data_IF_814285819756
#
_entry.id   IF_814285819756
#
_cell.length_a   1.000
_cell.length_b   1.000
_cell.length_c   1.000
_cell.angle_alpha   90.00
_cell.angle_beta   90.00
_cell.angle_gamma   90.00
#
_symmetry.space_group_name_H-M   'P 1'
#
loop_
_entity.id
_entity.type
_entity.pdbx_description
1 polymer ?
#
# COMPACT_ATOMS: atom_id res chain seq x y z
N UNK A 1 -2.44 -0.24 28.94
CA UNK A 1 -2.86 -1.77 27.79
C UNK A 1 -4.07 -0.64 27.29
N UNK A 2 -3.38 0.18 26.12
CA UNK A 2 -4.41 1.12 25.64
C UNK A 2 -4.41 0.59 23.78
N UNK A 3 -5.04 -0.06 23.45
CA UNK A 3 -5.63 -0.04 21.83
C UNK A 3 -4.92 0.17 20.94
N UNK A 4 -4.31 -0.84 20.07
CA UNK A 4 -4.36 -1.15 18.68
C UNK A 4 -5.79 -0.74 18.12
N UNK A 5 -5.75 0.26 17.37
CA UNK A 5 -7.05 -0.01 16.70
C UNK A 5 -7.51 -0.85 16.23
N UNK A 6 -7.13 -1.83 15.92
CA UNK A 6 -7.59 -3.62 15.47
C UNK A 6 -7.88 -4.48 16.96
N UNK A 7 -7.70 -3.79 18.08
CA UNK A 7 -7.58 -4.91 19.09
C UNK A 7 -9.43 -5.31 19.65
N UNK A 8 -10.39 -4.37 19.69
CA UNK A 8 -11.39 -4.30 20.57
C UNK A 8 -12.26 -5.50 19.71
N UNK A 9 -12.85 -5.61 18.50
CA UNK A 9 -13.52 -6.30 17.86
C UNK A 9 -12.69 -8.13 18.19
N UNK A 10 -12.04 -8.03 18.19
CA UNK A 10 -10.78 -9.16 17.76
C UNK A 10 -10.94 -9.87 19.23
N UNK A 11 -10.71 -8.85 20.30
CA UNK A 11 -10.61 -9.89 21.79
C UNK A 11 -11.76 -9.71 22.01
N UNK A 12 -12.99 -9.36 21.34
CA UNK A 12 -14.60 -10.16 21.86
C UNK A 12 -14.55 -11.44 20.82
N UNK A 13 -14.02 -11.46 19.76
CA UNK A 13 -14.37 -12.67 18.81
C UNK A 13 -13.21 -13.99 19.43
N UNK A 14 -12.05 -13.40 19.59
CA UNK A 14 -11.40 -14.34 20.09
C UNK A 14 -11.57 -15.29 21.65
N UNK A 15 -12.07 -13.90 22.33
CA UNK A 15 -12.52 -14.40 24.00
C UNK A 15 -14.12 -15.46 24.13
N UNK A 16 -14.53 -15.08 22.77
CA UNK A 16 -15.82 -16.21 22.25
C UNK A 16 -15.33 -17.68 22.19
N UNK A 17 -13.90 -17.56 21.67
CA UNK A 17 -13.60 -18.82 20.25
C UNK A 17 -12.72 -19.73 21.52
N UNK A 18 -11.78 -19.20 22.01
CA UNK A 18 -11.00 -20.33 23.10
C UNK A 18 -10.91 -19.93 24.35
N UNK A 19 -11.10 -20.22 25.23
CA UNK A 19 -10.95 -20.49 26.61
C UNK A 19 -9.76 -21.50 26.95
N UNK A 20 -8.62 -20.83 26.68
CA UNK A 20 -7.12 -21.94 27.28
C UNK A 20 -6.67 -22.58 26.03
N UNK A 21 -5.48 -22.43 25.33
CA UNK A 21 -4.10 -23.66 25.26
C UNK A 21 -3.12 -22.85 25.31
N UNK A 22 -2.73 -23.17 26.67
CA UNK A 22 -0.84 -23.36 26.55
C UNK A 22 -0.21 -24.08 26.33
N UNK A 23 0.43 -23.79 24.63
CA UNK A 23 1.68 -24.33 24.08
C UNK A 23 2.94 -24.61 24.19
N UNK A 24 3.23 -25.41 25.06
CA UNK A 24 4.52 -25.75 25.32
C UNK A 24 5.51 -25.79 24.22
N UNK A 25 6.41 -25.54 24.50
CA UNK A 25 7.74 -25.15 23.22
C UNK A 25 8.12 -26.49 22.54
N UNK A 26 8.45 -27.11 21.29
CA UNK A 26 8.94 -27.90 21.00
C UNK A 26 10.98 -27.80 20.92
N UNK A 27 11.65 -29.07 21.42
CA UNK A 27 12.83 -28.50 21.24
C UNK A 27 13.64 -28.23 19.89
N UNK A 28 14.92 -28.00 19.54
CA UNK A 28 15.41 -27.43 18.37
C UNK A 28 15.70 -28.56 17.70
N UNK A 29 15.81 -27.88 16.39
CA UNK A 29 15.77 -29.23 14.96
C UNK A 29 17.31 -28.38 14.25
N UNK A 30 17.05 -29.36 13.61
CA UNK A 30 18.47 -29.09 12.54
C UNK A 30 18.82 -28.06 11.74
N UNK A 31 17.73 -27.36 11.68
CA UNK A 31 17.69 -26.00 11.18
C UNK A 31 18.35 -24.99 11.44
N UNK A 32 18.44 -24.70 12.88
CA UNK A 32 18.80 -23.76 13.71
C UNK A 32 20.62 -24.44 13.51
N UNK A 33 20.91 -25.04 13.44
CA UNK A 33 22.48 -25.03 13.19
C UNK A 33 23.18 -24.69 11.65
N UNK A 34 22.06 -24.95 10.89
CA UNK A 34 22.11 -24.46 9.60
C UNK A 34 22.02 -23.27 9.42
N UNK A 35 21.23 -22.40 10.15
CA UNK A 35 20.99 -21.25 10.24
C UNK A 35 22.52 -20.44 10.78
N UNK A 36 22.74 -20.93 11.50
CA UNK A 36 23.94 -20.28 12.53
C UNK A 36 25.59 -20.53 11.24
N UNK A 37 25.32 -21.45 10.45
CA UNK A 37 26.76 -21.68 9.45
C UNK A 37 26.11 -20.54 8.33
N UNK A 38 24.76 -20.51 7.45
CA UNK A 38 24.91 -19.70 6.96
C UNK A 38 25.04 -17.98 7.40
N UNK A 39 24.86 -17.85 8.63
CA UNK A 39 24.60 -16.43 9.54
C UNK A 39 26.33 -16.07 9.43
N UNK A 40 27.14 -16.70 9.67
CA UNK A 40 28.90 -17.13 9.90
C UNK A 40 29.06 -17.01 8.19
N UNK A 41 28.74 -17.57 7.18
CA UNK A 41 29.60 -17.34 6.40
C UNK A 41 28.91 -16.25 5.69
N UNK A 42 27.81 -15.42 5.72
CA UNK A 42 26.99 -14.34 5.76
C UNK A 42 28.36 -13.14 6.12
N UNK A 43 28.42 -13.02 7.20
CA UNK A 43 29.63 -12.01 8.22
C UNK A 43 30.87 -12.06 7.89
N UNK A 44 31.19 -13.41 7.21
CA UNK A 44 32.78 -13.53 7.07
C UNK A 44 32.72 -12.74 5.24
N UNK A 45 31.93 -13.37 4.62
CA UNK A 45 31.64 -12.31 3.08
C UNK A 45 31.37 -11.14 3.52
N UNK A 46 31.04 -10.55 4.10
CA UNK A 46 30.59 -9.15 4.86
C UNK A 46 32.16 -8.36 4.98
N UNK A 47 32.51 -9.19 5.93
CA UNK A 47 33.93 -8.66 6.59
C UNK A 47 34.95 -8.88 5.32
N UNK A 48 34.81 -9.80 4.55
CA UNK A 48 36.31 -9.87 3.28
C UNK A 48 35.68 -8.65 2.45
N UNK A 49 33.97 -8.37 2.00
CA UNK A 49 34.01 -7.19 1.27
C UNK A 49 34.25 -6.45 1.53
N UNK A 50 34.17 -5.62 3.05
CA UNK A 50 34.46 -4.81 3.84
C UNK A 50 35.93 -4.53 3.96
N UNK A 51 36.62 -5.57 3.60
CA UNK A 51 37.82 -5.21 3.96
C UNK A 51 38.70 -4.97 2.86
N UNK A 52 38.19 -5.49 1.93
CA UNK A 52 38.16 -4.91 0.11
C UNK A 52 37.95 -3.74 0.13
N UNK A 53 36.62 -3.37 0.58
CA UNK A 53 36.42 -1.71 0.31
C UNK A 53 37.30 -0.48 1.37
N UNK A 54 37.97 -0.87 2.21
CA UNK A 54 39.04 -0.46 3.20
C UNK A 54 40.12 0.09 2.42
N UNK A 55 40.71 -0.92 1.38
CA UNK A 55 41.48 -0.68 0.85
C UNK A 55 41.94 0.49 -0.20
N UNK A 56 42.62 1.95 0.29
CA UNK A 56 42.87 3.61 0.27
C UNK A 56 42.80 4.03 -0.78
N UNK A 57 42.97 2.94 -2.03
CA UNK A 57 43.27 3.92 -3.48
C UNK A 57 43.38 3.32 -4.43
N UNK A 58 42.41 2.21 -4.69
CA UNK A 58 42.17 1.78 -6.00
C UNK A 58 41.45 3.33 -6.91
N UNK A 59 41.97 3.69 -8.37
CA UNK A 59 41.30 4.35 -9.03
C UNK A 59 40.28 3.87 -9.79
N UNK A 60 40.18 2.43 -10.05
CA UNK A 60 38.19 1.74 -10.58
C UNK A 60 37.57 2.04 -9.70
N UNK A 61 37.83 2.42 -8.47
CA UNK A 61 36.56 2.11 -7.17
C UNK A 61 36.08 3.36 -7.60
N UNK A 62 37.40 4.62 -7.09
CA UNK A 62 36.56 6.10 -7.12
C UNK A 62 35.95 6.36 -8.63
N UNK A 63 36.72 5.61 -9.78
CA UNK A 63 36.16 6.03 -11.05
C UNK A 63 34.42 5.15 -11.56
N UNK A 64 33.74 3.90 -10.63
CA UNK A 64 32.97 3.38 -10.67
C UNK A 64 31.88 4.09 -9.56
N UNK A 65 32.29 4.87 -8.44
CA UNK A 65 31.44 5.51 -7.32
C UNK A 65 31.50 7.06 -7.60
N UNK A 66 32.48 7.49 -8.73
CA UNK A 66 32.03 8.56 -9.77
C UNK A 66 30.75 8.46 -10.23
N UNK A 67 30.82 7.63 -11.46
CA UNK A 67 29.84 6.72 -12.39
C UNK A 67 28.36 6.46 -11.59
N UNK A 68 28.37 5.97 -10.41
CA UNK A 68 27.16 5.47 -9.94
C UNK A 68 27.16 6.94 -9.24
N UNK A 69 27.50 7.76 -8.61
CA UNK A 69 26.98 8.97 -8.22
C UNK A 69 25.93 9.86 -9.40
N UNK A 70 26.77 9.90 -10.92
CA UNK A 70 26.55 10.23 -11.84
C UNK A 70 25.17 9.97 -12.52
N UNK A 71 24.69 8.43 -12.47
CA UNK A 71 23.43 7.90 -12.47
C UNK A 71 22.35 8.15 -11.77
N UNK A 72 22.74 7.91 -10.38
CA UNK A 72 21.65 8.57 -9.08
C UNK A 72 21.23 9.68 -9.20
N UNK A 73 22.64 10.87 -9.62
CA UNK A 73 21.83 11.76 -10.25
C UNK A 73 20.78 12.44 -11.41
N UNK A 74 21.22 11.81 -12.14
CA UNK A 74 20.48 11.36 -13.67
C UNK A 74 18.92 10.73 -13.34
N UNK A 75 18.82 9.75 -12.69
CA UNK A 75 17.73 9.42 -11.94
C UNK A 75 17.30 10.36 -10.94
N UNK A 76 17.70 11.26 -10.24
CA UNK A 76 17.06 11.87 -9.23
C UNK A 76 16.13 13.15 -10.43
N UNK A 77 17.17 13.62 -11.55
CA UNK A 77 16.45 14.68 -12.33
C UNK A 77 15.57 13.86 -13.30
N UNK A 78 15.53 12.64 -13.72
CA UNK A 78 14.25 12.08 -14.06
C UNK A 78 13.18 11.96 -13.68
N UNK A 79 13.25 11.37 -12.65
CA UNK A 79 12.06 11.30 -11.41
C UNK A 79 11.65 12.75 -11.32
N UNK A 80 12.33 13.57 -11.10
CA UNK A 80 11.65 15.14 -10.81
C UNK A 80 10.89 15.49 -11.87
N UNK A 81 11.68 15.28 -13.10
CA UNK A 81 10.64 16.09 -14.80
C UNK A 81 9.49 14.63 -14.75
N UNK A 82 9.31 13.80 -14.20
CA UNK A 82 8.33 13.05 -14.15
C UNK A 82 6.85 13.29 -13.40
N UNK A 83 7.50 13.73 -12.29
CA UNK A 83 6.70 13.94 -11.27
C UNK A 83 6.13 15.36 -11.85
N UNK A 84 6.77 16.09 -12.14
CA UNK A 84 6.29 17.52 -12.29
C UNK A 84 5.56 17.06 -13.79
N UNK A 85 5.12 16.06 -14.75
CA UNK A 85 4.48 15.86 -15.62
C UNK A 85 3.20 14.87 -14.92
N UNK A 86 3.35 14.21 -14.39
CA UNK A 86 1.79 13.70 -13.57
C UNK A 86 1.46 15.18 -12.83
N UNK A 87 2.27 15.68 -12.40
CA UNK A 87 0.86 16.85 -11.50
C UNK A 87 0.69 17.85 -12.45
N UNK A 88 1.12 18.33 -13.54
CA UNK A 88 0.93 18.44 -14.78
C UNK A 88 0.06 18.33 -15.54
N UNK A 89 -0.68 16.92 -15.28
CA UNK A 89 -1.38 15.85 -15.67
C UNK A 89 -2.97 16.01 -14.93
N UNK A 90 -2.19 16.03 -13.78
CA UNK A 90 -3.15 16.31 -12.31
C UNK A 90 -4.26 17.53 -12.53
N UNK A 91 -3.94 18.29 -12.86
CA UNK A 91 -3.81 20.06 -13.03
C UNK A 91 -5.14 19.87 -14.20
N UNK A 92 -4.34 19.31 -15.31
CA UNK A 92 -5.37 19.41 -17.05
C UNK A 92 -6.75 18.58 -16.93
N UNK A 93 -6.28 17.84 -15.79
CA UNK A 93 -7.58 17.07 -15.57
C UNK A 93 -8.21 16.96 -14.20
N UNK A 94 -8.24 17.96 -14.16
CA UNK A 94 -8.62 19.04 -13.15
C UNK A 94 -9.05 18.26 -11.65
N UNK A 95 -8.11 17.00 -11.27
CA UNK A 95 -8.39 15.80 -10.65
C UNK A 95 -8.22 16.49 -8.95
N UNK A 96 -7.65 17.12 -8.73
CA UNK A 96 -7.67 18.12 -6.92
C UNK A 96 -6.01 17.36 -6.58
N UNK A 97 -5.68 16.36 -7.10
CA UNK A 97 -4.32 16.28 -6.48
C UNK A 97 -3.26 16.64 -6.69
N UNK A 98 -3.10 17.37 -5.11
CA UNK A 98 -1.67 18.05 -4.91
C UNK A 98 -0.63 17.41 -4.48
N UNK A 99 0.62 17.39 -4.63
CA UNK A 99 1.88 16.43 -4.49
C UNK A 99 1.78 16.23 -2.80
N UNK A 100 1.27 17.21 -1.92
CA UNK A 100 1.00 16.94 -0.72
C UNK A 100 0.47 15.97 -0.63
N UNK A 101 -1.11 15.66 -1.37
CA UNK A 101 -1.87 14.31 -1.34
C UNK A 101 -1.48 13.04 -1.68
N UNK A 102 -0.45 13.29 -3.09
CA UNK A 102 0.14 12.08 -3.36
C UNK A 102 0.93 11.66 -2.26
N UNK A 103 2.31 12.60 -1.51
CA UNK A 103 2.85 12.33 -0.78
C UNK A 103 2.19 11.49 0.65
N UNK A 104 0.93 11.98 0.91
CA UNK A 104 0.26 11.19 1.45
C UNK A 104 -0.34 10.16 1.20
N UNK A 105 -1.09 10.06 0.60
CA UNK A 105 -1.30 8.82 0.11
C UNK A 105 -0.59 7.77 0.27
N UNK A 106 0.77 7.81 -0.19
CA UNK A 106 2.00 7.32 -0.80
C UNK A 106 2.10 6.44 1.07
N UNK A 107 2.12 7.44 2.35
CA UNK A 107 2.22 6.92 3.31
C UNK A 107 1.04 5.63 3.86
N UNK A 108 -0.06 5.98 3.09
CA UNK A 108 -1.35 4.70 3.75
C UNK A 108 -1.43 3.82 2.81
N UNK A 109 -0.67 4.00 1.47
CA UNK A 109 -0.20 2.68 1.13
C UNK A 109 1.11 1.87 1.60
N UNK A 110 2.19 2.17 2.09
CA UNK A 110 3.14 1.52 2.74
C UNK A 110 2.63 1.39 3.80
N UNK A 111 1.94 1.95 4.58
CA UNK A 111 1.65 1.67 5.95
C UNK A 111 0.62 0.56 6.05
N UNK A 112 -0.22 0.54 5.07
CA UNK A 112 -1.40 -0.37 4.93
C UNK A 112 -0.88 -1.62 4.03
N UNK A 113 -0.05 -1.63 3.73
CA UNK A 113 0.43 -2.76 2.58
C UNK A 113 -0.11 -4.51 3.38
N UNK A 114 -0.67 -5.49 2.60
CA UNK A 114 -1.11 -6.38 2.96
C UNK A 114 0.33 -7.39 3.54
N UNK A 115 0.22 -7.72 4.61
CA UNK A 115 1.72 -8.70 4.80
C UNK A 115 0.90 -9.83 5.47
N UNK A 116 1.39 -10.80 4.78
CA UNK A 116 1.48 -12.02 5.66
C UNK A 116 1.94 -12.77 6.55
N UNK A 117 1.92 -13.03 7.50
CA UNK A 117 3.23 -13.85 8.75
C UNK A 117 2.62 -14.76 9.07
N UNK A 118 3.60 -15.41 9.31
CA UNK A 118 3.91 -17.58 9.86
C UNK A 118 4.04 -17.43 11.29
N UNK A 119 4.23 -17.78 12.35
CA UNK A 119 2.42 -18.68 11.82
C UNK A 119 1.75 -16.83 12.64
N UNK A 120 0.62 -16.99 11.18
CA UNK A 120 -0.33 -15.49 11.55
C UNK A 120 -1.51 -15.56 13.02
N UNK A 121 -1.23 -14.88 13.40
CA UNK A 121 -2.42 -15.04 14.52
C UNK A 121 -4.01 -14.47 13.89
N UNK A 122 -4.83 -14.95 14.22
CA UNK A 122 -6.12 -14.86 13.35
C UNK A 122 -6.17 -13.21 12.93
N UNK A 123 -6.05 -12.35 13.74
CA UNK A 123 -5.91 -10.92 13.58
C UNK A 123 -5.42 -10.23 12.59
N UNK A 124 -4.20 -10.58 12.51
CA UNK A 124 -3.23 -11.03 11.24
C UNK A 124 -4.00 -10.90 10.01
N UNK A 125 -4.51 -12.37 10.14
CA UNK A 125 -4.71 -13.17 8.59
C UNK A 125 -5.78 -12.84 8.25
N UNK A 126 -7.09 -11.95 9.45
CA UNK A 126 -8.07 -11.02 9.19
C UNK A 126 -7.74 -9.67 8.17
N UNK A 127 -6.96 -9.26 8.67
CA UNK A 127 -6.40 -8.01 8.40
C UNK A 127 -5.67 -8.00 7.49
N UNK A 128 -4.96 -9.06 6.79
CA UNK A 128 -4.15 -9.43 5.19
C UNK A 128 -5.36 -9.38 4.75
N UNK A 129 -6.03 -10.19 4.54
CA UNK A 129 -7.40 -10.38 3.81
C UNK A 129 -8.54 -9.04 3.72
N UNK A 130 -8.72 -8.05 4.43
CA UNK A 130 -9.52 -6.81 4.39
C UNK A 130 -8.65 -6.21 3.68
N UNK A 131 -7.35 -5.85 4.35
CA UNK A 131 -6.64 -4.69 3.53
C UNK A 131 -6.23 -5.13 2.06
N UNK A 132 -6.24 -6.42 1.56
CA UNK A 132 -6.11 -6.70 0.45
C UNK A 132 -7.19 -6.86 -0.73
N UNK A 133 -7.37 -6.97 0.05
CA UNK A 133 -9.33 -7.13 -0.74
C UNK A 133 -9.78 -5.62 -1.28
N UNK A 134 -9.85 -4.65 -0.19
CA UNK A 134 -9.79 -3.46 -0.20
C UNK A 134 -9.22 -2.47 -1.11
N UNK A 135 -7.69 -2.75 -1.17
CA UNK A 135 -6.80 -2.34 -2.38
C UNK A 135 -6.85 -3.32 -3.67
N UNK A 136 -7.29 -4.18 -3.65
CA UNK A 136 -7.80 -5.11 -4.61
C UNK A 136 -8.96 -4.28 -5.19
N UNK A 137 -9.96 -4.40 -4.75
CA UNK A 137 -11.45 -3.68 -5.42
C UNK A 137 -10.75 -1.72 -5.82
N UNK A 138 -10.22 -1.59 -4.84
CA UNK A 138 -9.45 0.28 -5.61
C UNK A 138 -9.70 0.38 -7.00
N UNK A 139 -9.10 -0.58 -7.10
CA UNK A 139 -8.18 -0.64 -8.81
C UNK A 139 -9.21 -0.38 -9.45
N UNK A 140 -10.18 -1.16 -10.11
CA UNK A 140 -10.93 -1.38 -11.17
C UNK A 140 -11.95 0.28 -11.43
N UNK A 141 -12.70 0.60 -10.29
CA UNK A 141 -13.00 2.34 -10.20
C UNK A 141 -11.92 3.26 -10.63
N UNK A 142 -10.63 3.32 -9.74
CA UNK A 142 -9.83 4.22 -10.46
C UNK A 142 -9.12 4.31 -11.95
N UNK A 143 -9.17 2.73 -12.57
CA UNK A 143 -8.93 2.64 -13.83
C UNK A 143 -10.17 3.38 -14.99
N UNK A 144 -11.18 3.06 -14.55
CA UNK A 144 -12.67 3.40 -15.26
C UNK A 144 -12.40 4.94 -15.18
N UNK A 145 -12.16 5.54 -13.81
CA UNK A 145 -12.29 7.21 -13.80
C UNK A 145 -11.05 7.63 -14.67
N UNK A 146 -9.69 6.87 -14.75
CA UNK A 146 -9.11 7.42 -15.56
C UNK A 146 -9.47 7.14 -17.21
N UNK A 147 -10.03 6.20 -17.88
CA UNK A 147 -10.63 6.04 -19.11
C UNK A 147 -11.48 6.95 -19.30
N UNK A 148 -12.66 7.58 -18.21
CA UNK A 148 -13.17 8.55 -18.13
C UNK A 148 -12.80 9.72 -18.37
N UNK A 149 -11.92 10.27 -18.01
CA UNK A 149 -10.99 11.63 -18.20
C UNK A 149 -10.28 11.30 -19.24
N UNK A 150 -9.83 10.61 -20.28
CA UNK A 150 -9.51 10.34 -21.59
C UNK A 150 -10.75 10.94 -22.61
N UNK A 151 -11.70 10.12 -22.09
CA UNK A 151 -12.99 10.64 -23.35
C UNK A 151 -13.53 11.66 -22.95
N UNK A 152 -13.74 12.16 -21.86
CA UNK A 152 -13.46 13.48 -21.54
C UNK A 152 -13.08 14.41 -22.22
N UNK A 153 -11.60 14.41 -22.18
CA UNK A 153 -10.70 15.15 -23.06
C UNK A 153 -10.29 15.05 -24.40
N UNK A 154 -10.92 13.75 -25.14
CA UNK A 154 -11.03 13.59 -26.28
C UNK A 154 -9.35 13.31 -26.40
N UNK A 155 -8.58 12.33 -25.36
CA UNK A 155 -7.23 11.71 -25.75
C UNK A 155 -6.75 10.55 -25.65
N UNK A 156 -6.35 10.44 -26.93
CA UNK A 156 -5.96 9.17 -27.14
C UNK A 156 -4.98 8.52 -26.16
N UNK A 157 -4.84 6.71 -25.93
CA UNK A 157 -4.07 6.31 -25.05
C UNK A 157 -2.74 6.27 -26.23
N UNK A 158 -1.54 7.12 -25.32
CA UNK A 158 -0.19 6.56 -26.26
C UNK A 158 0.07 5.57 -26.40
N UNK A 159 0.69 5.14 -27.80
CA UNK A 159 1.09 3.85 -28.14
C UNK A 159 2.39 3.80 -28.84
N UNK A 160 3.37 2.84 -28.67
CA UNK A 160 4.25 2.48 -29.92
C UNK A 160 3.95 2.91 -31.03
N UNK A 161 5.25 3.80 -31.60
CA UNK A 161 4.67 4.03 -33.18
C UNK A 161 5.28 2.57 -33.99
N UNK A 162 6.68 2.03 -33.55
CA UNK A 162 6.10 0.86 -34.17
C UNK A 162 5.53 -0.43 -34.25
N UNK A 163 4.73 -0.35 -33.11
CA UNK A 163 4.10 -1.07 -33.16
C UNK A 163 2.89 -0.73 -33.72
N UNK A 164 2.46 1.00 -34.14
CA UNK A 164 1.43 0.86 -34.84
C UNK A 164 1.92 1.05 -36.50
N UNK A 165 2.77 0.92 -36.70
CA UNK A 165 3.32 0.91 -38.40
C UNK A 165 3.67 -0.76 -38.36
N UNK A 166 3.73 -1.70 -37.67
CA UNK A 166 3.03 -3.00 -37.74
C UNK A 166 2.00 -3.98 -38.38
N UNK A 167 1.08 -2.84 -37.85
CA UNK A 167 -0.02 -3.62 -37.85
C UNK A 167 -1.03 -2.40 -39.55
N UNK A 168 -1.64 -3.19 -40.69
CA UNK A 168 -2.54 -3.21 -41.26
C UNK A 168 -4.05 -2.38 -40.80
N UNK A 169 -4.21 -1.33 -42.01
CA UNK A 169 -5.36 -0.44 -41.30
C UNK A 169 -6.27 -1.12 -40.19
N UNK A 170 -6.87 -2.43 -40.57
CA UNK A 170 -8.02 -3.15 -40.53
C UNK A 170 -8.29 -4.01 -39.14
N UNK A 171 -6.93 -3.91 -38.50
CA UNK A 171 -6.90 -4.47 -37.39
C UNK A 171 -6.57 -3.43 -36.06
N UNK A 172 -5.86 -2.65 -35.98
CA UNK A 172 -5.73 -1.15 -35.41
C UNK A 172 -5.99 -1.15 -34.16
N UNK A 173 -7.59 -1.08 -34.29
CA UNK A 173 -8.12 -0.81 -33.20
C UNK A 173 -8.65 -2.34 -32.04
N UNK A 174 -8.38 -3.39 -32.72
CA UNK A 174 -7.96 -4.71 -31.84
C UNK A 174 -6.71 -4.62 -31.16
N UNK A 175 -5.57 -4.17 -31.79
CA UNK A 175 -4.68 -4.08 -30.97
C UNK A 175 -4.50 -3.14 -29.67
N UNK A 176 -5.19 -1.72 -30.30
CA UNK A 176 -5.09 -0.60 -29.26
C UNK A 176 -6.12 -1.37 -28.20
N UNK A 177 -7.12 -2.10 -28.39
CA UNK A 177 -7.92 -2.85 -27.27
C UNK A 177 -7.08 -3.88 -26.54
N UNK A 178 -6.14 -4.51 -26.82
CA UNK A 178 -5.31 -5.66 -26.49
C UNK A 178 -4.27 -4.58 -25.54
N UNK A 179 -3.50 -4.05 -26.23
CA UNK A 179 -2.38 -3.08 -25.33
C UNK A 179 -3.17 -2.25 -24.50
N UNK A 180 -4.30 -1.84 -24.12
CA UNK A 180 -5.22 -1.03 -22.99
C UNK A 180 -5.41 -2.01 -21.94
N UNK A 181 -5.90 -2.92 -22.49
CA UNK A 181 -5.89 -4.64 -21.34
C UNK A 181 -4.80 -5.27 -20.88
N UNK A 182 -3.92 -4.88 -21.63
CA UNK A 182 -2.46 -5.39 -20.78
C UNK A 182 -2.37 -4.55 -19.68
N UNK A 183 -2.20 -2.81 -20.38
CA UNK A 183 -1.77 -1.90 -19.51
C UNK A 183 -2.66 -1.91 -18.32
N UNK A 184 -4.03 -2.15 -18.19
CA UNK A 184 -4.77 -2.30 -17.03
C UNK A 184 -4.93 -4.00 -16.07
N UNK A 185 -4.30 -4.90 -16.91
CA UNK A 185 -4.25 -5.85 -16.14
C UNK A 185 -2.79 -5.55 -14.93
N UNK A 186 -1.47 -4.99 -15.47
CA UNK A 186 -0.28 -4.57 -14.85
C UNK A 186 -0.55 -3.81 -13.60
N UNK A 187 -1.31 -2.48 -14.14
CA UNK A 187 -1.68 -1.72 -13.15
C UNK A 187 -2.70 -2.34 -12.10
N UNK A 188 -3.42 -3.58 -12.31
CA UNK A 188 -4.22 -4.59 -10.90
C UNK A 188 -3.24 -5.05 -10.20
N UNK A 189 -2.12 -5.13 -10.64
CA UNK A 189 -1.68 -6.31 -10.51
C UNK A 189 -0.41 -5.82 -9.10
N UNK A 190 0.02 -4.38 -9.40
CA UNK A 190 0.90 -3.48 -9.11
C UNK A 190 0.57 -3.84 -7.16
N UNK A 191 1.57 -3.57 -6.24
CA UNK A 191 1.47 -3.92 -5.00
C UNK A 191 1.39 -2.70 -4.61
N UNK A 192 0.71 -2.62 -3.18
CA UNK A 192 0.65 -1.19 -2.48
C UNK A 192 1.79 0.08 -2.35
N UNK A 193 2.53 -0.48 -2.27
CA UNK A 193 4.25 0.01 -2.05
C UNK A 193 4.47 0.63 -3.72
N UNK A 194 4.26 -0.45 -4.53
CA UNK A 194 4.84 -0.39 -6.01
C UNK A 194 3.79 1.86 -6.18
N UNK A 195 2.78 0.93 -6.68
CA UNK A 195 1.50 1.87 -6.82
C UNK A 195 1.94 3.44 -5.78
N UNK A 196 2.38 3.33 -4.80
CA UNK A 196 3.22 4.81 -3.96
C UNK A 196 4.41 5.42 -4.57
N UNK A 197 5.69 4.40 -4.99
CA UNK A 197 6.59 4.88 -5.81
C UNK A 197 5.87 5.30 -7.13
N UNK A 198 5.21 4.31 -7.71
CA UNK A 198 4.84 4.88 -9.24
C UNK A 198 3.89 6.09 -9.56
N UNK A 199 3.04 6.76 -8.41
CA UNK A 199 1.98 8.14 -8.21
C UNK A 199 2.86 9.07 -8.22
N UNK A 200 4.35 9.11 -8.01
CA UNK A 200 5.35 10.08 -7.64
C UNK A 200 6.59 10.05 -8.32
N UNK A 201 6.28 9.09 -9.70
CA UNK A 201 7.34 9.48 -10.75
C UNK A 201 8.26 8.59 -10.55
N UNK A 202 8.42 7.25 -9.23
CA UNK A 202 9.48 6.64 -9.10
C UNK A 202 9.46 4.92 -9.56
N UNK A 203 9.66 5.24 -10.60
CA UNK A 203 9.53 3.64 -11.62
C UNK A 203 10.51 2.39 -11.04
N UNK A 204 10.61 1.54 -9.78
CA UNK A 204 11.32 0.90 -9.79
C UNK A 204 12.38 -0.22 -11.08
N UNK A 205 11.54 -0.18 -11.99
CA UNK A 205 12.09 -1.03 -13.04
C UNK A 205 12.97 -0.41 -14.05
N UNK A 206 13.06 1.04 -13.62
CA UNK A 206 13.71 1.73 -14.50
C UNK A 206 15.37 2.28 -13.93
N UNK A 207 16.00 1.45 -13.95
CA UNK A 207 17.20 1.17 -12.85
C UNK A 207 18.34 1.98 -14.08
N UNK A 208 18.21 2.14 -15.36
CA UNK A 208 19.19 2.74 -16.24
C UNK A 208 19.16 3.82 -17.25
N UNK A 209 17.89 3.61 -17.47
CA UNK A 209 17.35 4.45 -18.72
C UNK A 209 15.77 4.73 -18.40
N UNK A 210 15.27 6.08 -18.45
CA UNK A 210 14.09 6.29 -18.68
C UNK A 210 13.64 6.84 -19.54
N UNK A 211 12.85 6.84 -20.45
CA UNK A 211 11.91 7.02 -21.28
C UNK A 211 12.09 8.45 -21.90
N UNK A 212 12.22 8.50 -23.04
CA UNK A 212 12.46 10.09 -23.67
C UNK A 212 10.93 10.80 -23.07
N UNK A 213 11.58 12.02 -22.54
CA UNK A 213 10.15 13.14 -22.53
C UNK A 213 9.42 13.35 -23.12
N UNK A 214 7.98 13.18 -23.30
CA UNK A 214 7.12 13.53 -23.52
C UNK A 214 7.02 12.54 -25.00
N UNK A 215 7.41 11.25 -24.87
CA UNK A 215 7.75 9.99 -25.65
C UNK A 215 6.35 9.11 -25.80
N UNK A 216 5.91 8.41 -26.08
CA UNK A 216 4.82 7.40 -26.10
C UNK A 216 4.91 6.62 -24.83
N UNK A 217 5.83 6.03 -24.58
CA UNK A 217 6.21 5.12 -22.84
C UNK A 217 6.10 6.24 -21.38
N UNK A 218 6.69 7.79 -22.07
CA UNK A 218 6.25 8.85 -21.09
C UNK A 218 4.92 9.31 -20.90
N UNK A 219 4.30 9.48 -21.50
CA UNK A 219 2.92 9.72 -21.57
C UNK A 219 2.02 8.79 -21.21
N UNK A 220 2.69 7.44 -21.33
CA UNK A 220 1.46 6.00 -20.72
C UNK A 220 2.08 6.05 -19.65
N UNK A 221 3.19 6.57 -19.02
CA UNK A 221 3.37 6.33 -17.26
C UNK A 221 2.74 7.45 -16.93
N UNK A 222 2.75 8.80 -17.12
CA UNK A 222 2.02 9.69 -16.54
C UNK A 222 0.36 9.57 -16.61
N UNK A 223 0.35 8.92 -17.39
CA UNK A 223 -1.56 8.70 -17.56
C UNK A 223 -1.88 7.01 -15.90
N UNK A 224 -0.55 5.66 -16.31
CA UNK A 224 -0.76 4.99 -15.23
C UNK A 224 -0.79 5.56 -14.02
N UNK A 225 0.42 6.80 -13.69
CA UNK A 225 0.47 7.61 -12.00
C UNK A 225 -0.73 8.10 -11.75
N UNK A 226 -1.82 8.36 -12.91
CA UNK A 226 -2.86 9.73 -12.12
C UNK A 226 -3.69 8.64 -11.82
N UNK A 227 -4.14 7.14 -12.40
CA UNK A 227 -4.80 5.96 -12.31
C UNK A 227 -4.12 5.35 -10.59
N UNK A 228 -3.23 5.78 -10.45
CA UNK A 228 -2.26 4.77 -9.28
C UNK A 228 -2.75 6.03 -7.65
N UNK A 229 -2.88 7.66 -8.40
CA UNK A 229 -3.52 8.30 -7.49
C UNK A 229 -5.01 8.01 -7.26
N UNK A 230 -5.86 7.93 -8.01
CA UNK A 230 -7.00 7.57 -8.20
C UNK A 230 -7.55 6.17 -7.14
N UNK A 231 -6.47 4.99 -7.02
CA UNK A 231 -6.28 3.77 -6.63
C UNK A 231 -6.09 4.53 -5.01
N UNK A 232 -4.96 5.06 -4.99
CA UNK A 232 -4.23 5.16 -3.47
C UNK A 232 -5.43 6.22 -2.88
N UNK A 233 -6.29 7.32 -3.20
CA UNK A 233 -7.17 7.80 -2.94
C UNK A 233 -8.50 7.00 -2.42
N UNK A 234 -9.03 6.04 -3.52
CA UNK A 234 -10.12 5.06 -2.69
C UNK A 234 -9.63 4.05 -1.97
N UNK A 235 -8.62 3.82 -1.92
CA UNK A 235 -7.99 2.82 -0.78
C UNK A 235 -7.48 3.53 0.60
N UNK A 236 -7.21 4.94 0.73
CA UNK A 236 -7.10 5.45 1.90
C UNK A 236 -8.20 5.85 2.10
N UNK A 237 -9.80 6.14 1.45
CA UNK A 237 -10.76 6.80 1.61
C UNK A 237 -11.22 5.55 2.76
N UNK A 238 -11.06 3.97 2.23
CA UNK A 238 -11.84 3.20 2.58
C UNK A 238 -11.07 2.43 3.84
N UNK A 239 -9.96 2.35 3.96
CA UNK A 239 -9.28 2.09 5.13
C UNK A 239 -9.18 2.93 6.32
N UNK A 240 -9.52 4.79 5.83
CA UNK A 240 -10.07 5.65 7.46
C UNK A 240 -11.42 5.56 7.43
N UNK A 241 -12.62 4.80 6.90
CA UNK A 241 -13.45 4.36 7.03
C UNK A 241 -13.36 3.42 7.82
N UNK A 242 -13.19 2.35 7.74
CA UNK A 242 -12.66 1.17 8.20
C UNK A 242 -11.81 1.27 9.49
N UNK A 243 -10.87 1.84 9.62
CA UNK A 243 -10.05 2.09 10.91
C UNK A 243 -10.90 2.76 12.19
N UNK A 244 -11.32 3.59 11.70
CA UNK A 244 -12.48 4.67 12.80
C UNK A 244 -13.82 3.86 13.09
N UNK A 245 -13.99 2.46 12.84
CA UNK A 245 -14.97 1.62 13.67
C UNK A 245 -16.24 2.44 13.56
N UNK A 246 -16.98 2.57 13.01
CA UNK A 246 -18.74 2.49 12.69
C UNK A 246 -18.70 1.86 13.63
N UNK A 247 -19.74 2.16 14.68
CA UNK A 247 -20.71 0.92 15.47
C UNK A 247 -22.06 0.37 14.99
N UNK A 248 -22.31 0.85 14.07
CA UNK A 248 -23.25 0.75 13.01
C UNK A 248 -22.44 -0.85 11.98
N UNK A 249 -21.58 -0.49 11.69
CA UNK A 249 -21.04 -2.03 10.78
C UNK A 249 -20.62 -2.71 11.64
N UNK A 250 -19.96 -2.63 12.99
CA UNK A 250 -20.13 -3.92 14.15
C UNK A 250 -21.18 -4.23 14.11
N UNK A 251 -22.54 -3.40 14.47
CA UNK A 251 -23.28 -4.49 14.52
C UNK A 251 -23.70 -5.32 13.47
N UNK A 252 -23.68 -4.54 12.59
CA UNK A 252 -24.01 -5.09 11.16
C UNK A 252 -23.26 -6.76 10.92
N UNK A 253 -21.73 -6.26 10.86
CA UNK A 253 -20.95 -7.77 10.59
C UNK A 253 -21.49 -8.24 12.35
N UNK A 254 -21.52 -7.99 13.27
CA UNK A 254 -21.94 -9.05 14.25
C UNK A 254 -23.28 -9.68 13.55
N UNK A 255 -23.93 -9.66 13.30
CA UNK A 255 -25.48 -9.95 13.19
C UNK A 255 -25.05 -10.96 11.99
N UNK A 256 -24.49 -10.55 11.07
CA UNK A 256 -24.25 -11.18 9.62
C UNK A 256 -23.20 -12.96 10.10
N UNK A 257 -22.28 -12.70 11.16
CA UNK A 257 -21.28 -13.41 11.58
C UNK A 257 -22.05 -14.61 12.25
N UNK A 258 -23.20 -14.28 13.04
CA UNK A 258 -23.44 -14.93 14.35
C UNK A 258 -24.49 -16.34 13.60
N UNK A 259 -24.83 -16.82 12.49
CA UNK A 259 -25.11 -18.30 11.63
C UNK A 259 -23.82 -18.79 11.58
N UNK A 260 -22.96 -18.47 11.07
CA UNK A 260 -21.49 -19.30 10.81
C UNK A 260 -20.71 -19.30 12.40
N UNK A 261 -20.87 -17.88 13.13
CA UNK A 261 -20.14 -18.32 14.53
C UNK A 261 -21.46 -19.90 15.46
N UNK A 262 -22.08 -19.87 15.54
CA UNK A 262 -23.34 -20.73 16.00
C UNK A 262 -22.86 -22.29 15.45
N UNK A 263 -22.83 -22.10 13.83
CA UNK A 263 -22.61 -23.31 13.21
C UNK A 263 -20.78 -24.06 13.67
N UNK A 264 -19.59 -22.94 13.60
CA UNK A 264 -18.98 -23.31 14.18
C UNK A 264 -18.80 -23.77 15.75
N UNK A 265 -19.03 -23.23 16.54
CA UNK A 265 -19.04 -24.04 18.03
C UNK A 265 -19.75 -24.99 18.05
N UNK A 266 -21.39 -25.26 17.00
CA UNK A 266 -21.58 -26.54 17.37
C UNK A 266 -20.33 -28.02 16.62
N UNK A 267 -19.79 -27.69 15.56
CA UNK A 267 -18.39 -28.04 15.22
C UNK A 267 -17.34 -28.40 16.52
N UNK A 268 -17.21 -27.51 16.89
CA UNK A 268 -15.86 -27.66 17.66
C UNK A 268 -16.30 -28.33 18.90
N UNK A 269 -17.27 -28.90 19.09
CA UNK A 269 -17.91 -29.57 20.45
C UNK A 269 -17.78 -31.26 19.49
N UNK A 270 -17.54 -31.39 18.63
CA UNK A 270 -17.10 -33.11 17.79
C UNK A 270 -15.68 -32.57 17.44
N UNK A 271 -14.65 -32.78 18.51
CA UNK A 271 -13.41 -33.28 18.00
C UNK A 271 -12.60 -34.29 17.34
N UNK A 272 -13.32 -34.03 15.78
CA UNK A 272 -12.50 -34.92 14.67
C UNK A 272 -12.00 -34.53 14.09
N UNK A 273 -11.15 -34.60 13.40
CA UNK A 273 -10.21 -34.45 12.29
C UNK A 273 -10.96 -33.57 10.72
N UNK A 274 -12.31 -34.28 10.63
CA UNK A 274 -13.40 -33.51 9.65
C UNK A 274 -14.14 -32.55 9.75
N UNK A 275 -14.62 -32.38 11.18
CA UNK A 275 -15.10 -31.00 11.66
C UNK A 275 -13.90 -29.86 11.48
N UNK A 276 -12.62 -30.43 11.88
CA UNK A 276 -11.20 -29.52 11.83
C UNK A 276 -11.48 -28.91 10.61
N UNK A 277 -11.43 -29.33 9.53
CA UNK A 277 -11.31 -28.93 8.20
C UNK A 277 -12.45 -28.44 7.58
N UNK A 278 -13.60 -28.62 8.53
CA UNK A 278 -14.75 -27.71 7.46
C UNK A 278 -14.56 -26.52 8.28
N UNK A 279 -14.15 -26.72 9.41
CA UNK A 279 -14.00 -25.52 10.20
C UNK A 279 -13.08 -24.26 9.78
N UNK A 280 -12.16 -24.63 8.95
CA UNK A 280 -11.24 -24.17 8.56
C UNK A 280 -11.24 -23.32 7.10
N UNK A 281 -12.39 -24.17 6.22
CA UNK A 281 -12.74 -23.98 5.12
C UNK A 281 -14.06 -22.53 4.78
N UNK A 282 -14.98 -23.05 6.47
CA UNK A 282 -15.59 -22.09 6.66
C UNK A 282 -15.03 -20.47 7.15
N UNK A 283 -14.28 -20.72 8.11
CA UNK A 283 -13.47 -19.70 7.98
C UNK A 283 -12.96 -18.76 7.03
N UNK A 284 -12.56 -19.39 6.33
CA UNK A 284 -11.38 -19.08 4.94
C UNK A 284 -12.73 -18.59 3.87
N UNK A 285 -13.92 -19.04 4.01
CA UNK A 285 -14.94 -18.43 3.20
C UNK A 285 -15.24 -17.34 3.67
N UNK A 286 -15.08 -16.89 5.21
CA UNK A 286 -15.85 -15.83 5.76
C UNK A 286 -14.86 -15.00 5.95
N UNK A 287 -13.68 -15.42 6.55
CA UNK A 287 -13.04 -13.88 6.01
C UNK A 287 -12.00 -13.41 5.01
N UNK A 288 -12.12 -14.56 3.68
CA UNK A 288 -11.88 -13.80 2.21
C UNK A 288 -13.21 -13.30 1.53
N UNK A 289 -14.25 -13.89 1.63
CA UNK A 289 -15.33 -13.48 1.13
C UNK A 289 -16.22 -12.67 1.54
N UNK A 290 -16.74 -12.89 3.01
CA UNK A 290 -18.60 -12.34 3.41
C UNK A 290 -17.53 -10.82 3.73
N UNK A 291 -16.87 -11.17 5.10
CA UNK A 291 -16.50 -10.32 5.57
C UNK A 291 -15.89 -8.92 4.86
N UNK A 292 -14.82 -9.13 3.85
CA UNK A 292 -13.92 -8.24 2.75
C UNK A 292 -15.18 -7.80 2.12
N UNK A 293 -15.71 -8.63 1.47
CA UNK A 293 -17.23 -7.90 1.02
C UNK A 293 -17.80 -6.93 1.51
N UNK A 294 -18.33 -7.14 2.89
CA UNK A 294 -19.43 -6.30 3.72
C UNK A 294 -18.86 -4.75 3.96
N UNK A 295 -17.65 -5.27 4.37
CA UNK A 295 -16.32 -4.12 4.67
C UNK A 295 -16.09 -3.08 3.31
N UNK A 296 -15.93 -4.21 2.31
CA UNK A 296 -16.23 -2.65 0.87
C UNK A 296 -17.10 -2.04 0.55
N UNK A 297 -18.75 -2.42 0.97
CA UNK A 297 -19.74 -2.22 0.38
C UNK A 297 -20.21 -0.56 1.60
N UNK A 298 -19.66 -1.14 2.57
CA UNK A 298 -19.63 0.23 3.61
C UNK A 298 -18.55 1.58 3.43
N UNK A 299 -17.29 0.62 3.57
CA UNK A 299 -16.32 1.47 3.21
C UNK A 299 -16.20 2.46 1.91
N UNK A 300 -16.44 1.57 0.88
CA UNK A 300 -16.51 2.80 -0.43
C UNK A 300 -17.95 3.29 -0.57
N UNK A 301 -18.80 3.16 0.06
CA UNK A 301 -20.37 4.60 0.00
C UNK A 301 -19.78 5.94 0.42
N UNK A 302 -20.42 6.54 -0.90
CA UNK A 302 -20.00 7.95 -0.76
C UNK A 302 -19.09 7.81 -1.14
N UNK A 303 -17.80 7.47 -1.55
CA UNK A 303 -16.74 7.81 -2.27
C UNK A 303 -17.29 8.84 -3.52
N UNK A 304 -15.56 10.11 -3.78
CA UNK A 304 -15.90 10.80 -4.33
C UNK A 304 -14.34 11.07 -5.07
N UNK A 305 -14.66 11.42 -6.52
CA UNK A 305 -13.46 11.97 -7.22
C UNK A 305 -12.92 13.43 -6.97
N UNK A 306 -11.93 13.61 -7.56
CA UNK A 306 -11.92 15.12 -7.76
C UNK A 306 -11.38 16.31 -6.96
N UNK A 307 -11.55 17.67 -7.28
CA UNK A 307 -11.53 18.97 -6.40
C UNK A 307 -12.79 18.70 -5.02
N UNK A 308 -13.73 17.80 -5.53
CA UNK A 308 -14.91 17.64 -4.17
C UNK A 308 -14.43 16.84 -3.69
N UNK A 309 -13.40 15.74 -3.86
CA UNK A 309 -12.98 14.63 -3.18
C UNK A 309 -12.00 15.42 -2.02
N UNK A 310 -11.92 16.45 -1.44
CA UNK A 310 -11.56 17.17 -0.54
C UNK A 310 -11.23 16.03 0.80
N UNK A 311 -10.37 15.86 0.98
CA UNK A 311 -10.18 15.17 2.23
C UNK A 311 -11.84 15.00 3.51
N UNK A 312 -12.26 13.96 3.82
CA UNK A 312 -13.41 13.61 4.81
C UNK A 312 -13.12 15.32 5.36
N UNK A 313 -14.22 15.98 5.44
CA UNK A 313 -14.11 17.16 6.13
C UNK A 313 -14.29 17.49 7.96
N UNK A 314 -14.28 15.84 8.61
CA UNK A 314 -14.12 15.83 9.55
C UNK A 314 -12.46 15.73 9.87
N UNK A 315 -11.92 15.30 9.56
CA UNK A 315 -10.05 15.31 9.84
C UNK A 315 -9.27 17.02 9.73
N UNK A 316 -9.44 16.96 11.20
CA UNK A 316 -8.33 17.70 11.74
C UNK A 316 -6.48 18.09 11.70
N UNK A 317 -6.45 16.81 11.62
CA UNK A 317 -4.55 16.43 11.35
C UNK A 317 -4.57 14.98 10.76
N UNK A 318 -3.39 15.17 10.35
CA UNK A 318 -2.85 13.47 9.71
C UNK A 318 -1.50 13.13 10.65
N UNK A 319 -1.67 11.47 10.61
CA UNK A 319 -0.60 10.78 11.14
C UNK A 319 0.72 10.93 10.10
N UNK A 320 1.86 12.10 10.84
CA UNK A 320 3.24 11.56 9.83
C UNK A 320 3.66 10.64 9.52
N UNK A 321 3.31 9.56 9.92
CA UNK A 321 4.06 8.29 9.82
C UNK A 321 3.13 7.26 8.74
N UNK A 322 2.11 7.39 8.94
CA UNK A 322 1.06 6.43 7.83
C UNK A 322 0.10 7.33 6.95
N UNK A 323 -0.17 8.42 7.54
CA UNK A 323 -0.59 9.41 6.48
C UNK A 323 -2.19 8.91 6.71
N UNK A 324 -2.66 8.77 8.15
CA UNK A 324 -3.84 8.50 8.20
C UNK A 324 -4.82 10.01 9.12
N UNK A 325 -5.69 9.85 8.83
CA UNK A 325 -6.76 10.90 9.02
C UNK A 325 -7.28 11.03 10.02
N UNK A 326 -6.98 12.16 10.79
CA UNK A 326 -7.34 12.31 12.29
C UNK A 326 -8.64 13.00 12.83
N UNK A 327 -9.78 12.55 13.48
CA UNK A 327 -10.64 13.62 13.69
C UNK A 327 -10.56 13.73 15.03
N UNK A 328 -11.10 15.52 15.08
CA UNK A 328 -10.81 15.43 16.52
C UNK A 328 -11.31 14.80 17.53
N UNK A 329 -12.29 13.65 17.98
CA UNK A 329 -12.14 12.76 18.78
C UNK A 329 -10.90 12.02 18.92
N UNK A 330 -10.08 11.85 18.31
CA UNK A 330 -8.97 10.83 17.93
C UNK A 330 -7.36 11.46 18.16
N UNK A 331 -7.43 13.00 18.53
CA UNK A 331 -6.09 13.48 18.79
C UNK A 331 -6.15 13.40 20.38
N UNK A 332 -5.88 11.82 20.64
CA UNK A 332 -5.37 11.43 22.16
C UNK A 332 -3.49 11.23 21.99
N UNK A 333 -3.13 11.07 20.81
CA UNK A 333 -2.17 10.70 21.23
C UNK A 333 -1.31 11.92 20.24
N UNK A 334 0.02 12.59 20.98
CA UNK A 334 0.48 13.51 20.37
C UNK A 334 2.13 13.92 20.92
N UNK A 335 2.89 14.35 20.37
CA UNK A 335 4.14 14.44 20.52
C UNK A 335 4.91 16.23 19.81
N UNK A 336 5.34 16.64 20.37
CA UNK A 336 5.87 17.72 20.05
C UNK A 336 7.20 17.79 19.36
N UNK A 337 8.00 17.58 18.39
CA UNK A 337 8.98 17.99 18.14
C UNK A 337 9.21 19.07 16.75
N UNK A 338 10.45 20.29 17.49
CA UNK A 338 10.95 21.35 16.57
C UNK A 338 9.30 22.02 17.12
N UNK A 339 9.04 22.65 17.93
CA UNK A 339 8.17 23.22 18.60
C UNK A 339 6.62 22.97 17.74
N UNK A 340 6.51 22.16 16.71
CA UNK A 340 5.46 21.70 16.36
C UNK A 340 4.84 20.31 17.07
N UNK A 341 3.25 20.04 17.39
CA UNK A 341 2.45 19.33 17.90
C UNK A 341 2.16 18.37 16.86
N UNK A 342 2.74 17.04 16.40
CA UNK A 342 2.56 16.14 15.73
C UNK A 342 1.08 15.21 16.50
N UNK A 343 0.31 14.56 15.66
CA UNK A 343 -0.84 13.62 16.89
C UNK A 343 -0.50 12.52 15.36
N UNK A 344 -1.10 11.47 15.99
CA UNK A 344 -0.67 9.67 15.44
C UNK A 344 -2.55 9.10 15.96
N UNK A 345 -2.81 8.23 15.19
CA UNK A 345 -3.58 7.17 15.17
C UNK A 345 -3.02 6.38 16.33
N UNK A 346 -2.32 5.78 16.41
CA UNK A 346 -1.87 4.99 17.20
C UNK A 346 -0.74 4.77 18.13
N UNK A 347 -0.36 4.65 19.51
CA UNK A 347 0.63 3.67 19.90
C UNK A 347 2.18 3.39 19.10
N UNK A 348 2.05 2.88 18.14
CA UNK A 348 2.79 2.35 17.41
C UNK A 348 3.76 3.59 16.50
N UNK A 349 2.34 4.40 16.08
CA UNK A 349 3.06 5.19 14.78
C UNK A 349 4.08 5.86 15.45
N UNK A 350 3.31 6.34 17.15
CA UNK A 350 4.23 7.72 18.19
C UNK A 350 5.29 7.12 18.50
N UNK A 351 5.24 6.07 18.99
CA UNK A 351 6.79 5.26 19.33
C UNK A 351 8.20 5.42 18.03
N UNK A 352 7.23 5.02 16.83
CA UNK A 352 8.15 4.87 15.74
C UNK A 352 8.49 6.55 15.50
N UNK A 353 7.54 7.20 15.58
CA UNK A 353 8.31 8.82 15.40
C UNK A 353 9.08 9.07 16.60
N UNK A 354 9.16 9.03 17.60
CA UNK A 354 9.44 8.88 18.78
C UNK A 354 11.24 8.82 18.00
N UNK A 355 11.30 7.87 17.73
CA UNK A 355 12.41 6.85 17.65
C UNK A 355 13.32 7.52 16.68
N UNK A 356 12.80 8.05 15.54
CA UNK A 356 13.39 8.92 14.34
C UNK A 356 12.90 9.84 13.96
N UNK A 357 12.74 10.83 14.57
CA UNK A 357 11.44 12.27 14.14
C UNK A 357 12.39 12.29 12.64
N UNK A 358 12.87 13.21 12.80
CA UNK A 358 13.94 13.28 11.95
C UNK A 358 13.83 12.42 10.06
N UNK A 359 13.03 11.00 10.11
CA UNK A 359 13.44 10.45 9.01
C UNK A 359 12.33 10.55 8.10
N UNK A 360 11.04 11.10 8.83
CA UNK A 360 9.28 10.94 8.42
C UNK A 360 9.80 12.80 7.52
N UNK A 361 10.53 13.86 8.23
CA UNK A 361 10.57 15.21 7.31
C UNK A 361 11.85 15.42 6.30
N UNK A 362 12.37 14.14 6.21
CA UNK A 362 13.75 14.21 5.48
C UNK A 362 13.36 13.47 3.74
N UNK A 363 12.22 13.03 3.84
CA UNK A 363 11.45 12.92 2.27
C UNK A 363 10.21 13.71 1.74
N UNK A 364 10.20 14.69 2.72
CA UNK A 364 9.01 15.90 2.70
C UNK A 364 9.65 17.02 2.39
N UNK A 365 9.65 17.63 1.18
CA UNK A 365 10.31 18.92 0.62
C UNK A 365 9.04 20.08 0.91
N UNK A 366 8.92 20.14 1.96
CA UNK A 366 8.18 21.07 2.80
C UNK A 366 8.70 21.52 4.36
N UNK A 367 9.35 21.94 4.83
CA UNK A 367 9.73 22.34 5.97
C UNK A 367 8.71 22.89 6.83
N UNK A 368 8.64 22.49 8.39
CA UNK A 368 7.29 22.99 8.94
C UNK A 368 7.12 24.52 9.11
N UNK A 369 6.50 24.73 8.23
CA UNK A 369 5.63 26.38 8.38
C UNK A 369 4.72 26.26 6.51
N UNK A 370 3.93 25.43 6.21
CA UNK A 370 2.50 26.24 5.75
C UNK A 370 1.32 25.91 5.92
#
# INVERSE_FOLDING_TARGET
MLNNPFSGLYHRIIQRIHPKVSATAPQSSGLDELQAQLQLLLANAWSRKESEALSPDQPEVHKRRSQEEGWREERRIARAHLLEAILRRHQSFATGFARSQLERLGLVLKAHEPRAFSPATLEQTMQFHILGHLYAQSGPPAWAKLVQLLEEKSLDWPVSPDLLESYRSDDRTAVLAQCTRTLEMTFLARSPSYTADYMMGEIPVWTYLYPMQGGWLWEQTVLEAVACAFRAHLFAFTVNRWIWRDPHLEEQLTALLEPYLARSRTLVADVDLSSSATILEDLQHLFVEVITRIVWDYASAGHCWGAEASEDPGFVAWDPVCGMGLKSSHLQLSFTWEEHTHYFCCKSCLEQFQATPESFFRNWGGGPGQ
#
